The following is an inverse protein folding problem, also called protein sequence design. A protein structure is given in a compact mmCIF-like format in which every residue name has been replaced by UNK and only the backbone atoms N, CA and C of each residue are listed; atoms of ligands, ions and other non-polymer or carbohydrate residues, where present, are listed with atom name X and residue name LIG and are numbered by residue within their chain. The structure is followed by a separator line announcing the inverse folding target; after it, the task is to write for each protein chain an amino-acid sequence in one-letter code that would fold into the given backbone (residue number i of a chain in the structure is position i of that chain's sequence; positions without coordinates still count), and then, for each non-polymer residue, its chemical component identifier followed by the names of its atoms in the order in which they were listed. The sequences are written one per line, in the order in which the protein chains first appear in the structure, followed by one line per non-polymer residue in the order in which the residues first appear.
data_IF_826857759763
#
_entry.id   IF_826857759763
#
_cell.length_a   1.000
_cell.length_b   1.000
_cell.length_c   1.000
_cell.angle_alpha   90.00
_cell.angle_beta   90.00
_cell.angle_gamma   90.00
#
_symmetry.space_group_name_H-M   'P 1'
#
loop_
_entity.id
_entity.type
_entity.pdbx_description
1 polymer ?
#
# COMPACT_ATOMS: atom_id res chain seq x y z
N UNK A 1 -19.83 -5.73 -6.08
CA UNK A 1 -19.11 -4.16 -5.11
C UNK A 1 -17.96 -3.83 -5.70
N UNK A 2 -17.96 -2.68 -6.19
CA UNK A 2 -16.98 -2.26 -7.51
C UNK A 2 -15.60 -2.07 -6.73
N UNK A 3 -14.30 -2.87 -7.04
CA UNK A 3 -13.14 -2.11 -6.88
C UNK A 3 -12.78 -0.71 -7.64
N UNK A 4 -12.53 0.54 -7.33
CA UNK A 4 -12.21 1.42 -7.66
C UNK A 4 -10.70 1.11 -8.28
N UNK A 5 -10.46 0.55 -9.74
CA UNK A 5 -9.13 0.98 -10.19
C UNK A 5 -8.29 1.95 -10.27
N UNK A 6 -7.31 2.15 -9.62
CA UNK A 6 -6.35 3.61 -9.55
C UNK A 6 -5.22 2.96 -10.36
N UNK A 7 -4.71 4.20 -11.07
CA UNK A 7 -3.43 3.81 -11.86
C UNK A 7 -2.91 4.62 -11.15
N UNK A 8 -1.60 4.61 -10.34
CA UNK A 8 -0.78 5.75 -9.80
C UNK A 8 0.41 5.91 -10.63
N UNK A 9 0.84 6.76 -11.62
CA UNK A 9 2.06 7.26 -12.17
C UNK A 9 2.65 8.24 -11.02
N UNK A 10 4.02 7.91 -9.93
CA UNK A 10 4.57 8.62 -9.17
C UNK A 10 6.22 8.74 -9.66
N UNK A 11 6.37 10.08 -10.15
CA UNK A 11 7.57 10.60 -10.40
C UNK A 11 8.12 12.05 -9.51
N UNK A 12 9.43 12.06 -9.18
CA UNK A 12 9.62 13.53 -8.96
C UNK A 12 9.01 14.55 -8.84
N UNK A 13 7.96 15.40 -8.59
CA UNK A 13 7.37 16.58 -9.29
C UNK A 13 6.24 16.18 -9.92
N UNK A 14 6.25 15.01 -10.27
CA UNK A 14 4.93 14.84 -10.83
C UNK A 14 4.40 13.63 -10.72
N UNK A 15 3.01 13.79 -10.24
CA UNK A 15 2.24 12.62 -9.99
C UNK A 15 0.99 12.57 -10.87
N UNK A 16 0.98 11.35 -11.84
CA UNK A 16 -0.18 11.08 -12.45
C UNK A 16 -1.51 10.15 -11.58
N UNK A 17 -2.67 10.57 -11.61
CA UNK A 17 -3.54 9.11 -11.23
C UNK A 17 -4.42 9.53 -12.11
N UNK A 18 -4.80 8.52 -12.76
CA UNK A 18 -6.04 7.48 -13.46
C UNK A 18 -6.34 7.19 -12.87
N UNK A 19 -8.15 7.52 -12.98
CA UNK A 19 -9.17 6.52 -11.86
C UNK A 19 -9.52 5.81 -12.93
N UNK A 20 -10.86 4.89 -12.89
CA UNK A 20 -11.30 3.75 -13.64
C UNK A 20 -12.56 4.22 -14.67
N UNK A 21 -12.58 5.50 -14.68
CA UNK A 21 -13.30 6.62 -15.66
C UNK A 21 -12.26 6.99 -17.09
N UNK A 22 -11.10 6.83 -16.32
CA UNK A 22 -10.14 7.45 -17.32
C UNK A 22 -9.89 8.67 -16.85
N UNK A 23 -10.26 9.20 -15.92
CA UNK A 23 -9.60 10.91 -15.43
C UNK A 23 -8.45 10.79 -15.02
N UNK A 24 -7.96 11.97 -15.44
CA UNK A 24 -6.60 11.85 -15.27
C UNK A 24 -6.17 13.16 -13.77
N UNK A 25 -5.94 13.19 -12.46
CA UNK A 25 -5.24 14.10 -11.91
C UNK A 25 -3.92 14.36 -11.73
N UNK A 26 -3.32 15.38 -11.37
CA UNK A 26 -1.93 15.76 -11.71
C UNK A 26 -1.87 16.80 -10.27
N UNK A 27 -0.92 16.18 -9.69
CA UNK A 27 -0.21 16.56 -8.16
C UNK A 27 1.59 16.53 -8.13
N UNK A 28 1.70 17.63 -7.16
CA UNK A 28 3.31 17.75 -7.10
C UNK A 28 3.67 16.70 -5.62
N UNK A 29 2.46 16.15 -4.71
CA UNK A 29 2.64 15.04 -4.03
C UNK A 29 1.60 13.97 -4.07
N UNK A 30 2.23 13.00 -4.07
CA UNK A 30 1.44 11.68 -4.00
C UNK A 30 1.00 11.02 -2.98
N UNK A 31 1.48 11.13 -1.44
CA UNK A 31 0.76 11.28 -0.49
C UNK A 31 -0.41 11.76 -0.22
N UNK A 32 -0.91 13.16 -0.43
CA UNK A 32 -1.63 14.20 -0.21
C UNK A 32 -2.73 13.49 -1.49
N UNK A 33 -2.40 13.26 -2.83
CA UNK A 33 -3.07 12.74 -3.65
C UNK A 33 -3.96 11.64 -3.29
N UNK A 34 -2.99 10.58 -2.91
CA UNK A 34 -3.67 9.26 -2.76
C UNK A 34 -4.44 9.57 -0.91
N UNK A 35 -4.03 10.46 -0.19
CA UNK A 35 -4.95 10.74 0.81
C UNK A 35 -6.44 11.54 0.65
N UNK A 36 -6.18 12.12 -0.36
CA UNK A 36 -7.59 12.85 -0.90
C UNK A 36 -8.43 11.79 -1.34
N UNK A 37 -8.09 10.62 -2.37
CA UNK A 37 -8.62 9.23 -2.80
C UNK A 37 -9.11 8.56 -2.33
N UNK A 38 -8.54 8.49 -0.83
CA UNK A 38 -8.82 6.70 -0.44
C UNK A 38 -9.64 7.44 0.87
N UNK A 39 -8.87 8.78 1.16
CA UNK A 39 -9.21 9.30 2.89
C UNK A 39 -8.24 9.22 3.91
N UNK A 40 -7.21 8.18 3.35
CA UNK A 40 -5.66 7.36 4.46
C UNK A 40 -5.01 8.02 3.83
N UNK A 41 -4.34 8.55 4.29
CA UNK A 41 -3.22 10.02 4.34
C UNK A 41 -1.75 8.79 4.15
N UNK A 42 -1.50 7.96 3.26
CA UNK A 42 -0.84 6.57 3.33
C UNK A 42 0.98 7.07 3.01
N UNK A 43 1.64 7.01 4.10
CA UNK A 43 3.32 6.61 3.54
C UNK A 43 3.51 5.64 2.37
N UNK A 44 3.99 6.61 1.06
CA UNK A 44 3.66 6.19 -0.07
C UNK A 44 5.36 5.41 -0.06
N UNK A 45 6.59 5.90 0.71
CA UNK A 45 7.47 5.40 0.58
C UNK A 45 8.04 3.74 1.28
N UNK A 46 6.90 4.04 2.49
CA UNK A 46 6.71 2.71 3.10
C UNK A 46 6.13 1.71 2.24
N UNK A 47 4.77 2.29 2.17
CA UNK A 47 3.91 1.32 1.06
C UNK A 47 4.82 0.45 -0.29
N UNK A 48 5.52 1.30 -0.84
CA UNK A 48 6.48 0.60 -2.11
C UNK A 48 7.34 -0.67 -1.39
N UNK A 49 7.65 -0.64 -0.27
CA UNK A 49 8.64 -1.61 0.71
C UNK A 49 7.38 -2.75 1.26
N UNK A 50 5.87 -2.27 2.08
CA UNK A 50 5.53 -3.26 2.32
C UNK A 50 4.43 -4.43 0.98
N UNK A 51 4.48 -3.68 -0.62
CA UNK A 51 3.73 -4.71 -1.50
C UNK A 51 5.19 -5.38 -2.15
N UNK A 52 6.32 -5.14 -1.58
CA UNK A 52 7.65 -5.97 -1.89
C UNK A 52 7.62 -7.15 -0.74
N UNK A 53 6.68 -7.05 0.03
CA UNK A 53 6.82 -7.90 1.28
C UNK A 53 8.12 -7.21 2.35
N UNK A 54 8.46 -6.32 2.00
CA UNK A 54 9.63 -5.55 2.97
C UNK A 54 9.06 -5.12 4.27
N UNK A 55 9.42 -4.98 5.41
CA UNK A 55 9.03 -3.81 6.60
C UNK A 55 9.19 -2.30 6.31
N UNK A 56 9.98 -1.81 5.57
CA UNK A 56 11.04 -0.81 5.07
C UNK A 56 11.17 -0.36 6.85
N UNK A 57 10.63 1.09 7.37
CA UNK A 57 11.08 1.71 8.12
C UNK A 57 10.27 1.14 9.25
N UNK A 58 9.52 -0.27 9.53
CA UNK A 58 8.85 -0.47 10.32
C UNK A 58 9.25 -1.18 11.47
N UNK A 59 9.43 -1.19 12.81
CA UNK A 59 10.37 -1.94 13.83
C UNK A 59 9.14 -2.75 14.28
N UNK A 60 8.30 -2.75 14.02
CA UNK A 60 7.04 -3.59 14.76
C UNK A 60 6.29 -4.15 13.82
N UNK A 61 6.34 -5.42 13.24
CA UNK A 61 5.85 -6.58 12.48
C UNK A 61 6.12 -8.17 12.94
N UNK A 62 5.11 -8.75 12.75
CA UNK A 62 5.14 -10.17 12.70
C UNK A 62 5.66 -11.08 11.07
N UNK A 63 6.55 -12.16 11.27
CA UNK A 63 6.62 -13.36 10.52
C UNK A 63 5.71 -14.39 10.68
N UNK A 64 4.98 -14.94 9.44
CA UNK A 64 4.37 -16.04 8.97
C UNK A 64 5.72 -17.37 9.30
N UNK A 65 5.04 -18.67 9.26
CA UNK A 65 5.78 -19.73 9.76
C UNK A 65 7.09 -19.97 8.62
N UNK A 66 6.74 -19.27 7.31
CA UNK A 66 7.84 -19.16 6.09
C UNK A 66 9.08 -17.88 6.32
N UNK A 67 9.03 -17.09 7.34
CA UNK A 67 9.78 -16.19 7.80
C UNK A 67 9.29 -14.87 6.19
N UNK A 68 8.22 -14.59 5.96
CA UNK A 68 7.54 -13.51 5.04
C UNK A 68 7.09 -12.68 5.98
N UNK A 69 6.61 -11.91 5.92
CA UNK A 69 6.03 -10.75 6.74
C UNK A 69 4.28 -11.14 6.72
N UNK A 70 3.63 -11.14 8.13
CA UNK A 70 2.23 -11.62 7.81
C UNK A 70 1.71 -10.31 8.69
N UNK A 71 2.03 -9.56 9.17
CA UNK A 71 1.65 -8.31 9.84
C UNK A 71 2.67 -7.00 9.99
N UNK A 72 2.44 -5.63 9.55
CA UNK A 72 3.19 -4.71 9.84
C UNK A 72 2.34 -3.53 10.83
N UNK A 73 2.74 -3.06 12.06
CA UNK A 73 2.11 -1.90 12.62
C UNK A 73 3.08 -0.68 12.46
N UNK A 74 2.58 0.42 11.55
CA UNK A 74 3.32 1.71 11.92
C UNK A 74 2.70 2.51 11.69
N UNK A 75 3.64 4.11 12.49
CA UNK A 75 3.14 5.12 12.44
C UNK A 75 3.57 6.03 12.11
N UNK A 76 3.47 7.27 12.00
CA UNK A 76 4.30 8.64 11.82
C UNK A 76 3.14 9.19 11.12
N UNK A 77 3.79 11.07 11.50
CA UNK A 77 2.82 12.07 11.95
C UNK A 77 2.04 11.73 12.61
N UNK A 78 1.03 10.91 13.51
CA UNK A 78 0.25 11.26 14.35
C UNK A 78 -0.66 10.30 13.72
N UNK A 79 -0.43 9.28 12.71
CA UNK A 79 -1.24 8.47 11.84
C UNK A 79 -1.06 6.99 12.23
N UNK A 80 -1.53 5.71 12.60
CA UNK A 80 -1.25 4.48 12.79
C UNK A 80 -1.44 3.74 11.82
N UNK A 81 -1.06 2.71 10.62
CA UNK A 81 -1.46 2.04 9.59
C UNK A 81 -0.99 0.56 10.27
N UNK A 82 -2.10 -0.68 10.07
CA UNK A 82 -1.75 -2.00 10.41
C UNK A 82 -2.15 -2.42 8.84
N UNK A 83 -0.92 -2.95 8.45
CA UNK A 83 -0.74 -4.27 7.19
C UNK A 83 -1.35 -5.67 7.66
N UNK A 84 -1.53 -5.89 7.32
CA UNK A 84 -2.35 -7.85 6.81
C UNK A 84 -2.01 -8.28 5.70
N UNK A 85 -0.98 -9.07 5.70
CA UNK A 85 -0.68 -9.85 4.48
C UNK A 85 -1.73 -11.19 4.22
N UNK A 86 -2.12 -11.21 3.00
CA UNK A 86 -3.38 -12.56 2.72
C UNK A 86 -2.99 -13.59 2.43
N UNK A 87 -1.96 -13.72 1.90
CA UNK A 87 -1.04 -14.91 1.15
C UNK A 87 0.21 -13.88 0.44
N UNK A 88 0.64 -14.88 -0.32
CA UNK A 88 1.46 -15.18 -1.04
C UNK A 88 1.79 -15.73 -2.41
N UNK A 89 2.57 -15.66 -3.63
CA UNK A 89 2.71 -15.79 -5.23
C UNK A 89 4.05 -16.56 -4.88
N UNK A 90 3.70 -17.98 -4.25
CA UNK A 90 5.16 -18.78 -4.44
C UNK A 90 5.57 -19.24 -6.00
N UNK A 91 5.30 -18.87 -7.12
CA UNK A 91 5.26 -18.47 -8.37
C UNK A 91 6.83 -17.94 -8.79
N UNK A 92 6.85 -17.32 -7.98
CA UNK A 92 7.96 -16.22 -7.83
C UNK A 92 8.98 -16.68 -7.02
N UNK A 93 10.32 -16.43 -7.14
CA UNK A 93 11.51 -16.58 -6.19
C UNK A 93 12.20 -15.63 -6.12
N UNK A 94 12.16 -14.80 -4.58
CA UNK A 94 11.38 -15.04 -3.59
C UNK A 94 9.94 -14.80 -3.75
N UNK A 95 9.21 -15.42 -2.88
CA UNK A 95 7.93 -15.41 -3.26
C UNK A 95 7.03 -13.91 -3.01
N UNK A 96 6.70 -13.65 -3.36
CA UNK A 96 5.74 -11.93 -3.42
C UNK A 96 4.43 -12.31 -2.61
N UNK A 97 3.68 -10.89 -2.02
CA UNK A 97 2.56 -11.09 -1.65
C UNK A 97 1.90 -10.91 -2.79
N UNK A 98 1.05 -11.54 -2.72
CA UNK A 98 -0.27 -11.83 -3.26
C UNK A 98 -1.31 -10.66 -3.24
N UNK A 99 -1.37 -10.73 -2.06
CA UNK A 99 -2.59 -9.67 -1.21
C UNK A 99 -2.53 -9.59 -0.01
N UNK A 100 -2.53 -7.86 -0.04
CA UNK A 100 -2.86 -7.36 1.26
C UNK A 100 -3.69 -6.49 2.08
N UNK A 101 -3.88 -6.26 2.86
CA UNK A 101 -4.44 -5.13 3.55
C UNK A 101 -4.23 -4.27 4.37
N UNK A 102 -4.39 -3.05 4.26
CA UNK A 102 -4.20 -1.90 5.13
C UNK A 102 -5.11 -1.09 5.54
N UNK A 103 -5.02 -0.92 6.63
CA UNK A 103 -5.86 -0.16 8.10
C UNK A 103 -5.65 1.03 8.70
N UNK A 104 -6.31 2.25 8.72
CA UNK A 104 -6.12 3.21 9.86
C UNK A 104 -6.71 3.13 11.21
N UNK A 105 -7.36 2.24 11.09
CA UNK A 105 -8.62 2.12 12.07
C UNK A 105 -9.99 2.52 11.99
N UNK A 106 -9.96 3.54 10.96
CA UNK A 106 -11.58 4.13 10.06
C UNK A 106 -11.68 3.35 8.77
N UNK A 107 -10.99 3.06 8.25
CA UNK A 107 -10.16 3.54 6.85
C UNK A 107 -9.57 1.62 6.42
N UNK A 108 -9.90 1.31 5.40
CA UNK A 108 -9.31 -0.50 4.36
C UNK A 108 -9.58 0.49 3.53
N UNK A 109 -7.98 -0.25 2.82
CA UNK A 109 -7.57 -0.69 1.01
C UNK A 109 -7.12 -1.96 1.38
N UNK A 110 -7.61 -2.92 0.56
CA UNK A 110 -6.80 -3.76 -0.15
C UNK A 110 -6.53 -3.93 -1.25
N UNK A 111 -5.04 -4.39 -1.14
CA UNK A 111 -4.63 -4.37 -2.84
C UNK A 111 -4.57 -5.90 -3.57
N UNK A 112 -4.13 -6.24 -4.48
CA UNK A 112 -4.14 -7.24 -4.94
C UNK A 112 -3.15 -7.11 -6.02
N UNK A 113 -1.87 -8.65 -6.26
CA UNK A 113 -1.06 -8.33 -7.02
C UNK A 113 -1.55 -9.53 -7.85
N UNK A 114 -1.86 -9.20 -9.32
CA UNK A 114 -2.03 -10.08 -10.07
C UNK A 114 -0.94 -11.00 -10.97
#
# INVERSE_FOLDING_TARGET
MGSTELELNAQPGNVQLVDNKGQRYTADDAEEMIGKLTGMPIPLNSLRQWILGLPGDATDYKLDDQYRLSEITYSQNGKNWKVVYGGYDTKTQPAMPANMELTDGGQRIKLKNG
#
